data_IF_056133960323
#
_entry.id   IF_056133960323
#
_cell.length_a   1.000
_cell.length_b   1.000
_cell.length_c   1.000
_cell.angle_alpha   90.00
_cell.angle_beta   90.00
_cell.angle_gamma   90.00
#
_symmetry.space_group_name_H-M   'P 1'
#
loop_
_entity.id
_entity.type
_entity.pdbx_description
1 polymer ?
#
# COMPACT_ATOMS: atom_id res chain seq x y z
N UNK A 1 -73.68 -14.50 49.61
CA UNK A 1 -72.21 -13.63 49.11
C UNK A 1 -71.91 -14.19 47.76
N UNK A 2 -72.00 -13.90 46.74
CA UNK A 2 -71.80 -14.20 45.73
C UNK A 2 -70.62 -15.38 45.54
N UNK A 3 -70.46 -16.20 44.43
CA UNK A 3 -69.22 -17.06 44.11
C UNK A 3 -68.25 -15.97 43.17
N UNK A 4 -67.22 -16.78 43.15
CA UNK A 4 -66.33 -17.03 42.08
C UNK A 4 -64.66 -17.12 42.12
N UNK A 5 -64.74 -18.11 43.02
CA UNK A 5 -63.23 -18.50 43.27
C UNK A 5 -62.55 -19.43 41.60
N UNK A 6 -62.19 -18.39 40.87
CA UNK A 6 -62.21 -19.46 39.13
C UNK A 6 -60.33 -19.82 39.41
N UNK A 7 -60.76 -21.35 39.86
CA UNK A 7 -59.18 -21.53 39.95
C UNK A 7 -59.10 -21.80 38.09
N UNK A 8 -57.77 -20.97 37.71
CA UNK A 8 -57.65 -21.09 36.23
C UNK A 8 -57.49 -22.30 35.82
N UNK A 9 -58.26 -22.85 34.66
CA UNK A 9 -57.98 -24.52 34.31
C UNK A 9 -56.70 -25.18 34.06
N UNK A 10 -56.65 -25.90 34.40
CA UNK A 10 -54.90 -26.73 34.60
C UNK A 10 -54.72 -26.66 32.94
N UNK A 11 -55.76 -26.95 32.28
CA UNK A 11 -55.12 -26.97 30.52
C UNK A 11 -54.68 -25.61 29.69
N UNK A 12 -55.42 -24.59 30.75
CA UNK A 12 -54.65 -23.19 29.89
C UNK A 12 -53.27 -23.31 30.82
N UNK A 13 -52.68 -23.35 32.29
CA UNK A 13 -51.61 -22.97 32.34
C UNK A 13 -50.51 -24.29 31.39
N UNK A 14 -50.89 -25.59 31.30
CA UNK A 14 -50.34 -26.60 30.37
C UNK A 14 -50.45 -25.56 28.99
N UNK A 15 -51.15 -24.90 27.91
CA UNK A 15 -51.13 -24.59 26.94
C UNK A 15 -50.25 -23.18 27.02
N UNK A 16 -50.15 -22.53 28.11
CA UNK A 16 -49.45 -21.03 28.50
C UNK A 16 -47.98 -22.13 28.04
N UNK A 17 -47.83 -22.56 29.04
CA UNK A 17 -46.28 -22.86 29.69
C UNK A 17 -45.62 -23.40 27.77
N UNK A 18 -46.69 -24.64 27.59
CA UNK A 18 -46.20 -25.02 25.67
C UNK A 18 -45.53 -23.70 24.88
N UNK A 19 -46.68 -22.89 24.97
CA UNK A 19 -46.62 -21.92 23.77
C UNK A 19 -45.12 -20.73 24.29
N UNK A 20 -44.92 -20.67 25.69
CA UNK A 20 -43.41 -19.36 25.86
C UNK A 20 -42.55 -20.63 25.76
N UNK A 21 -42.75 -22.09 25.53
CA UNK A 21 -41.32 -22.92 25.72
C UNK A 21 -41.18 -22.53 23.79
N UNK A 22 -42.25 -22.72 22.68
CA UNK A 22 -42.02 -23.02 21.60
C UNK A 22 -41.36 -21.55 21.11
N UNK A 23 -42.33 -20.30 21.59
CA UNK A 23 -41.94 -19.29 21.26
C UNK A 23 -40.25 -18.72 21.98
N UNK A 24 -39.99 -19.21 23.27
CA UNK A 24 -38.30 -19.38 23.00
C UNK A 24 -37.33 -19.75 22.63
N UNK A 25 -37.57 -21.01 22.39
CA UNK A 25 -37.10 -22.17 20.83
C UNK A 25 -36.76 -21.12 19.64
N UNK A 26 -37.65 -20.52 19.12
CA UNK A 26 -38.40 -19.97 17.77
C UNK A 26 -37.08 -18.50 18.14
N UNK A 27 -37.52 -17.91 18.89
CA UNK A 27 -36.66 -16.62 19.25
C UNK A 27 -34.99 -17.44 19.44
N UNK A 28 -34.54 -18.40 20.41
CA UNK A 28 -33.49 -18.25 20.23
C UNK A 28 -32.88 -18.92 18.82
N UNK A 29 -33.57 -19.70 18.10
CA UNK A 29 -32.78 -20.29 16.38
C UNK A 29 -33.02 -18.48 15.88
N UNK A 30 -33.54 -18.21 15.79
CA UNK A 30 -33.74 -16.50 15.21
C UNK A 30 -32.71 -16.30 15.69
N UNK A 31 -32.24 -15.52 16.58
CA UNK A 31 -31.50 -14.71 17.31
C UNK A 31 -29.52 -15.33 16.66
N UNK A 32 -29.47 -16.75 16.83
CA UNK A 32 -28.57 -17.31 16.74
C UNK A 32 -28.23 -17.34 15.33
N UNK A 33 -29.42 -17.38 14.21
CA UNK A 33 -29.35 -17.45 12.85
C UNK A 33 -28.57 -15.82 12.41
N UNK A 34 -29.22 -14.84 13.19
CA UNK A 34 -28.73 -13.75 12.90
C UNK A 34 -26.81 -13.33 13.06
N UNK A 35 -26.79 -13.51 14.42
CA UNK A 35 -25.53 -13.53 14.94
C UNK A 35 -24.66 -14.15 14.21
N UNK A 36 -24.79 -15.63 13.85
CA UNK A 36 -24.16 -16.13 12.90
C UNK A 36 -24.00 -15.38 11.62
N UNK A 37 -24.79 -14.97 10.67
CA UNK A 37 -24.68 -14.27 9.88
C UNK A 37 -24.40 -12.63 10.03
N UNK A 38 -24.49 -11.99 10.89
CA UNK A 38 -23.47 -10.58 11.46
C UNK A 38 -21.57 -11.37 11.39
N UNK A 39 -21.57 -11.92 12.36
CA UNK A 39 -19.62 -12.60 12.36
C UNK A 39 -19.68 -12.99 10.89
N UNK A 40 -20.09 -13.53 10.26
CA UNK A 40 -20.07 -13.46 8.56
C UNK A 40 -19.40 -13.03 7.84
N UNK A 41 -20.38 -11.53 7.93
CA UNK A 41 -20.48 -10.91 7.17
C UNK A 41 -19.55 -9.86 7.47
N UNK A 42 -18.63 -9.61 9.03
CA UNK A 42 -17.84 -9.40 9.57
C UNK A 42 -16.34 -9.74 9.02
N UNK A 43 -16.22 -10.92 8.95
CA UNK A 43 -15.35 -11.70 8.64
C UNK A 43 -14.52 -11.91 7.28
N UNK A 44 -15.90 -11.25 5.98
CA UNK A 44 -15.46 -11.10 5.28
C UNK A 44 -15.76 -9.66 4.73
N UNK A 45 -15.83 -8.50 5.23
CA UNK A 45 -15.62 -7.15 4.95
C UNK A 45 -14.11 -6.89 5.58
N UNK A 46 -13.60 -7.78 6.65
CA UNK A 46 -12.53 -7.57 7.19
C UNK A 46 -11.31 -8.47 6.16
N UNK A 47 -12.06 -9.48 5.31
CA UNK A 47 -11.09 -9.91 4.32
C UNK A 47 -10.80 -8.97 3.26
N UNK A 48 -12.44 -8.60 2.69
CA UNK A 48 -11.94 -7.91 1.97
C UNK A 48 -11.19 -6.55 1.77
N UNK A 49 -11.38 -5.99 3.32
CA UNK A 49 -10.53 -5.14 3.42
C UNK A 49 -8.79 -5.04 3.48
N UNK A 50 -8.82 -6.41 4.28
CA UNK A 50 -7.23 -6.84 3.97
C UNK A 50 -6.90 -6.89 2.75
N UNK A 51 -7.31 -7.37 1.82
CA UNK A 51 -7.23 -7.54 0.18
C UNK A 51 -6.92 -6.28 -0.19
N UNK A 52 -7.85 -5.69 -0.21
CA UNK A 52 -7.75 -4.38 -0.86
C UNK A 52 -6.59 -3.15 -0.39
N UNK A 53 -6.32 -3.36 1.09
CA UNK A 53 -5.15 -2.66 1.58
C UNK A 53 -3.73 -3.88 0.87
N UNK A 54 -4.24 -5.04 0.77
CA UNK A 54 -2.74 -5.75 0.13
C UNK A 54 -2.52 -5.12 -0.90
N UNK A 55 -3.51 -5.15 -1.96
CA UNK A 55 -3.31 -4.96 -2.71
C UNK A 55 -2.74 -2.97 -3.45
N UNK A 56 -3.37 -2.04 -2.71
CA UNK A 56 -2.65 -1.34 -2.50
C UNK A 56 -1.52 -0.77 -2.29
N UNK A 57 -0.99 -1.72 -1.34
CA UNK A 57 0.08 -1.55 -0.95
C UNK A 57 1.27 -2.10 -2.08
N UNK A 58 0.87 -3.29 -2.79
CA UNK A 58 1.50 -4.46 -4.22
C UNK A 58 1.50 -2.69 -4.98
N UNK A 59 0.68 -1.93 -5.55
CA UNK A 59 0.73 -1.17 -6.23
C UNK A 59 1.46 -0.40 -6.41
N UNK A 60 1.49 0.17 -4.66
CA UNK A 60 2.32 1.50 -4.00
C UNK A 60 3.96 0.71 -4.76
N UNK A 61 3.91 -0.28 -4.44
CA UNK A 61 6.04 -0.30 -4.71
C UNK A 61 6.06 -1.09 -5.94
N UNK A 62 5.08 -1.59 -6.74
CA UNK A 62 5.14 -1.84 -8.23
C UNK A 62 5.68 -0.32 -8.97
N UNK A 63 4.77 1.05 -8.60
CA UNK A 63 5.07 2.31 -9.08
C UNK A 63 6.17 2.57 -8.45
N UNK A 64 6.52 2.30 -7.47
CA UNK A 64 7.84 2.74 -6.91
C UNK A 64 9.15 1.82 -7.85
N UNK A 65 9.00 0.69 -7.90
CA UNK A 65 10.45 -0.30 -8.50
C UNK A 65 9.94 0.73 -10.03
N UNK A 66 9.10 0.76 -10.53
CA UNK A 66 8.84 1.26 -12.30
C UNK A 66 9.52 2.59 -12.32
N UNK A 67 9.19 3.58 -11.62
CA UNK A 67 9.61 4.73 -11.33
C UNK A 67 11.59 4.86 -11.07
N UNK A 68 11.98 4.13 -10.25
CA UNK A 68 13.68 3.57 -10.21
C UNK A 68 14.32 2.78 -11.53
N UNK A 69 13.22 2.14 -11.67
CA UNK A 69 13.72 1.84 -12.91
C UNK A 69 13.99 2.37 -14.25
N UNK A 70 12.83 3.83 -14.20
CA UNK A 70 12.74 4.50 -15.63
C UNK A 70 14.18 5.34 -15.16
N UNK A 71 13.93 6.16 -13.77
CA UNK A 71 15.08 6.87 -14.00
C UNK A 71 17.28 6.37 -13.92
N UNK A 72 16.84 4.58 -13.57
CA UNK A 72 18.03 4.10 -13.78
C UNK A 72 19.07 4.51 -15.12
N UNK A 73 17.77 4.78 -16.12
CA UNK A 73 18.55 5.18 -17.83
C UNK A 73 19.77 6.30 -17.70
N UNK A 74 19.45 6.97 -16.74
CA UNK A 74 20.78 7.81 -16.34
C UNK A 74 21.61 7.53 -15.45
N UNK A 75 21.82 6.19 -15.25
CA UNK A 75 23.23 5.87 -14.72
C UNK A 75 24.04 5.76 -16.50
N UNK A 76 23.44 5.05 -17.12
CA UNK A 76 23.98 4.75 -18.30
C UNK A 76 24.63 6.32 -18.94
N UNK A 77 23.85 7.32 -19.34
CA UNK A 77 24.11 8.99 -19.24
C UNK A 77 25.68 9.31 -18.65
N UNK A 78 25.20 8.97 -17.42
CA UNK A 78 26.39 9.53 -16.24
C UNK A 78 27.98 8.77 -16.77
N UNK A 79 27.40 7.56 -16.64
CA UNK A 79 28.67 6.37 -16.63
C UNK A 79 29.66 7.11 -17.98
N UNK A 80 28.78 7.22 -18.81
CA UNK A 80 29.57 7.39 -20.78
C UNK A 80 30.20 8.83 -20.66
N UNK A 81 29.62 9.95 -19.82
CA UNK A 81 30.20 10.99 -20.11
C UNK A 81 31.03 11.37 -19.18
N UNK A 82 31.48 10.34 -18.09
CA UNK A 82 32.41 10.22 -17.18
C UNK A 82 33.35 9.70 -17.86
N UNK A 83 33.62 8.04 -18.31
CA UNK A 83 34.36 7.84 -19.59
C UNK A 83 34.46 8.82 -20.32
N UNK A 84 33.80 9.65 -20.68
CA UNK A 84 34.22 9.83 -22.28
C UNK A 84 35.30 11.76 -21.57
N UNK A 85 35.38 12.17 -20.43
CA UNK A 85 35.32 13.33 -19.84
C UNK A 85 36.25 13.19 -18.87
N UNK A 86 36.92 12.17 -18.06
CA UNK A 86 36.55 11.93 -16.77
C UNK A 86 35.64 12.84 -15.21
N UNK A 87 34.73 13.38 -15.69
CA UNK A 87 34.22 14.40 -14.59
C UNK A 87 33.08 13.89 -14.83
N UNK A 88 31.83 14.19 -13.57
CA UNK A 88 30.96 14.02 -13.58
C UNK A 88 30.04 15.47 -14.01
N UNK A 89 28.69 15.04 -14.78
CA UNK A 89 27.89 15.86 -15.22
C UNK A 89 27.40 16.52 -14.23
N UNK A 90 27.16 18.31 -14.71
CA UNK A 90 26.83 19.27 -13.76
C UNK A 90 25.45 19.27 -13.55
N UNK A 91 24.22 18.93 -14.65
CA UNK A 91 22.99 18.45 -15.63
C UNK A 91 22.63 17.45 -15.64
N UNK A 92 21.20 17.92 -16.57
CA UNK A 92 21.02 16.88 -17.78
C UNK A 92 21.51 17.77 -18.80
N UNK A 93 21.64 18.66 -19.20
CA UNK A 93 21.69 19.80 -20.48
C UNK A 93 23.47 18.88 -20.81
N UNK A 94 24.46 18.93 -19.88
CA UNK A 94 25.64 18.20 -19.67
C UNK A 94 25.40 16.86 -20.60
N UNK A 95 24.24 16.51 -19.95
CA UNK A 95 23.88 14.56 -20.99
C UNK A 95 23.02 15.03 -22.22
N UNK A 96 23.08 16.53 -22.76
CA UNK A 96 22.09 16.30 -24.34
C UNK A 96 20.80 15.81 -23.46
N UNK A 97 20.29 15.77 -22.86
CA UNK A 97 18.94 16.05 -22.26
C UNK A 97 18.02 17.38 -21.84
N UNK A 98 16.57 17.63 -22.30
CA UNK A 98 16.18 18.80 -21.76
C UNK A 98 16.03 18.51 -20.64
N UNK A 99 16.08 19.98 -19.93
CA UNK A 99 16.05 20.37 -18.39
C UNK A 99 14.64 19.93 -17.92
N UNK A 100 13.73 19.96 -18.81
CA UNK A 100 12.25 19.42 -18.32
C UNK A 100 12.26 17.78 -18.96
N UNK A 101 13.22 17.09 -18.81
CA UNK A 101 13.04 15.57 -19.75
C UNK A 101 12.92 14.99 -18.05
N UNK A 102 11.68 13.48 -18.44
CA UNK A 102 11.32 12.90 -17.36
C UNK A 102 11.46 11.71 -17.90
N UNK A 103 11.86 10.85 -17.30
CA UNK A 103 11.97 9.18 -17.69
C UNK A 103 10.53 7.76 -17.12
N UNK A 104 10.15 9.17 -16.67
CA UNK A 104 8.43 8.31 -16.44
C UNK A 104 7.34 9.51 -16.15
N UNK A 105 5.98 9.22 -16.30
CA UNK A 105 4.74 10.09 -15.67
C UNK A 105 4.83 10.11 -14.07
N UNK A 106 4.82 8.89 -13.67
CA UNK A 106 5.10 9.28 -12.14
C UNK A 106 6.11 10.47 -11.24
N UNK A 107 7.03 10.78 -11.78
CA UNK A 107 8.26 11.84 -11.55
C UNK A 107 7.19 13.23 -11.87
N UNK A 108 7.70 13.96 -10.95
CA UNK A 108 7.49 15.61 -10.86
C UNK A 108 8.55 16.33 -12.17
N UNK A 109 10.18 15.62 -11.31
CA UNK A 109 10.98 16.16 -11.78
C UNK A 109 12.24 14.89 -11.49
N UNK A 110 13.24 15.18 -12.16
CA UNK A 110 14.25 14.60 -12.52
C UNK A 110 15.61 15.42 -12.16
N UNK A 111 16.77 15.52 -11.11
CA UNK A 111 17.77 16.13 -11.14
C UNK A 111 19.23 15.47 -11.59
N UNK A 112 19.81 15.72 -12.13
CA UNK A 112 21.26 15.58 -12.16
C UNK A 112 21.62 16.73 -11.45
N UNK A 113 22.66 15.97 -10.43
CA UNK A 113 23.78 17.19 -9.97
C UNK A 113 25.15 16.88 -9.96
N UNK A 114 26.18 17.66 -9.56
CA UNK A 114 27.55 17.39 -9.17
C UNK A 114 27.77 16.16 -9.15
N UNK A 115 28.89 15.12 -9.15
CA UNK A 115 29.46 13.90 -8.46
C UNK A 115 28.37 12.76 -8.78
N UNK A 116 27.82 13.34 -9.83
CA UNK A 116 26.77 11.63 -10.26
C UNK A 116 25.52 11.52 -10.11
N UNK A 117 24.79 12.60 -8.71
CA UNK A 117 23.76 12.71 -8.18
C UNK A 117 22.35 12.77 -9.17
N UNK A 118 21.74 11.89 -8.96
CA UNK A 118 20.48 11.46 -9.80
C UNK A 118 19.38 11.99 -8.53
N UNK A 119 18.13 12.56 -8.50
CA UNK A 119 17.42 13.06 -7.58
C UNK A 119 15.97 12.85 -8.42
N UNK A 120 15.02 11.82 -7.66
CA UNK A 120 13.76 11.95 -8.48
C UNK A 120 13.18 12.04 -7.50
N UNK A 121 12.15 13.45 -7.78
CA UNK A 121 10.78 13.70 -6.60
C UNK A 121 9.41 13.25 -7.89
N UNK A 122 8.48 12.78 -7.21
CA UNK A 122 7.55 12.01 -7.53
C UNK A 122 5.73 13.08 -7.65
N UNK A 123 5.24 13.14 -8.41
CA UNK A 123 3.74 13.28 -8.62
C UNK A 123 3.23 13.29 -7.33
N UNK A 124 2.08 14.17 -6.84
CA UNK A 124 1.44 14.04 -5.90
C UNK A 124 0.29 12.77 -6.51
N UNK A 125 0.06 12.55 -7.79
CA UNK A 125 -1.00 11.80 -8.45
C UNK A 125 -0.34 10.04 -8.38
N UNK A 126 0.79 10.04 -8.04
CA UNK A 126 1.75 8.47 -8.18
C UNK A 126 1.36 8.26 -7.21
N UNK A 127 1.00 8.64 -5.41
CA UNK A 127 0.64 8.23 -4.20
C UNK A 127 2.20 8.08 -3.86
N UNK A 128 3.77 8.27 -4.38
CA UNK A 128 4.79 8.32 -3.74
C UNK A 128 5.23 9.26 -3.48
N UNK A 129 5.44 9.62 -1.58
CA UNK A 129 5.65 10.70 -0.89
C UNK A 129 6.98 10.55 -0.67
N UNK A 130 8.13 11.61 -1.11
CA UNK A 130 9.16 11.85 -0.72
C UNK A 130 10.13 11.66 -2.16
N UNK A 131 11.24 11.16 -2.09
CA UNK A 131 12.20 11.28 -3.26
C UNK A 131 13.18 10.01 -3.34
N UNK A 132 13.73 9.39 -3.95
CA UNK A 132 14.58 8.54 -4.30
C UNK A 132 16.02 9.36 -5.04
N UNK A 133 16.96 8.64 -4.68
CA UNK A 133 18.48 8.83 -5.16
C UNK A 133 19.04 8.03 -5.32
N UNK A 134 19.96 8.37 -6.32
CA UNK A 134 20.95 7.46 -7.39
C UNK A 134 22.48 8.16 -7.09
N UNK A 135 23.44 7.72 -6.72
CA UNK A 135 24.58 7.98 -6.25
C UNK A 135 25.95 7.16 -7.44
N UNK A 136 26.29 7.73 -8.10
CA UNK A 136 27.43 6.85 -8.39
C UNK A 136 28.16 7.18 -7.54
N UNK A 137 29.33 6.08 -7.37
CA UNK A 137 30.75 5.54 -7.44
C UNK A 137 31.61 4.94 -8.38
N UNK A 138 32.72 5.76 -8.15
CA UNK A 138 33.49 5.23 -8.87
C UNK A 138 34.57 4.01 -7.64
N UNK A 139 34.48 2.55 -8.13
CA UNK A 139 35.58 1.67 -7.70
C UNK A 139 36.72 1.07 -8.83
N UNK A 140 37.59 1.05 -8.49
CA UNK A 140 38.58 0.64 -9.38
C UNK A 140 38.34 -0.28 -10.61
N UNK A 141 37.56 1.12 -11.29
CA UNK A 141 37.77 0.88 -12.86
C UNK A 141 35.72 0.44 -13.15
N UNK A 142 35.39 -0.17 -12.11
CA UNK A 142 33.66 -0.29 -12.02
C UNK A 142 33.09 0.92 -11.91
N UNK A 143 31.84 1.21 -12.56
CA UNK A 143 30.83 2.33 -11.68
C UNK A 143 29.81 1.75 -10.99
N UNK A 144 29.75 1.78 -9.91
CA UNK A 144 28.40 1.22 -8.11
C UNK A 144 27.59 2.51 -8.44
N UNK A 145 26.84 2.15 -8.16
CA UNK A 145 25.54 3.45 -7.89
C UNK A 145 24.47 2.88 -6.34
N UNK A 146 24.70 3.86 -5.37
CA UNK A 146 23.87 2.99 -4.40
C UNK A 146 22.43 4.06 -4.50
N UNK A 147 21.52 3.00 -4.45
CA UNK A 147 20.17 3.63 -4.10
C UNK A 147 19.73 3.93 -2.78
N UNK A 148 19.27 5.03 -2.36
CA UNK A 148 18.91 5.68 -1.21
C UNK A 148 17.02 6.57 -1.32
N UNK A 149 16.71 6.59 -0.97
CA UNK A 149 15.27 7.53 -0.02
C UNK A 149 14.12 7.49 0.82
N UNK A 150 13.63 8.56 0.95
CA UNK A 150 12.63 8.54 2.35
C UNK A 150 11.80 7.92 2.08
N UNK A 151 11.50 7.12 1.25
CA UNK A 151 9.78 6.20 0.88
C UNK A 151 9.88 5.08 1.71
N UNK A 152 9.31 4.82 3.02
CA UNK A 152 9.39 3.56 3.51
C UNK A 152 9.93 2.88 3.09
N UNK A 153 8.63 2.33 2.31
CA UNK A 153 8.77 0.68 1.43
C UNK A 153 10.10 1.06 0.34
N UNK A 154 11.09 1.48 0.33
CA UNK A 154 12.31 1.62 -0.98
C UNK A 154 12.53 0.07 -0.99
N UNK A 155 13.16 -0.03 0.10
CA UNK A 155 13.89 -0.88 0.49
C UNK A 155 13.70 -2.23 0.13
N UNK A 156 11.89 -2.92 0.28
CA UNK A 156 11.56 -3.23 -0.38
C UNK A 156 10.70 -3.87 -1.83
N UNK A 157 10.58 -2.23 -2.76
CA UNK A 157 10.36 -2.22 -3.55
C UNK A 157 11.31 -2.40 -4.19
N UNK A 158 12.71 -1.89 -4.30
CA UNK A 158 13.67 -2.28 -4.86
C UNK A 158 15.37 -2.76 -4.69
N UNK A 159 15.73 -3.99 -4.80
CA UNK A 159 16.38 -4.66 -4.40
C UNK A 159 17.79 -3.79 -4.76
N UNK A 160 18.56 -3.18 -3.23
CA UNK A 160 20.00 -2.85 -3.36
C UNK A 160 19.89 -1.09 -2.77
N UNK A 161 18.56 -0.92 -2.53
CA UNK A 161 18.02 0.38 -2.51
C UNK A 161 17.90 0.46 -0.48
N UNK A 162 18.40 1.38 -0.06
CA UNK A 162 18.53 2.14 1.60
C UNK A 162 17.67 3.21 2.08
N UNK A 163 16.62 2.82 2.91
CA UNK A 163 15.24 3.86 3.45
C UNK A 163 16.69 5.06 3.83
N UNK A 164 16.22 5.78 3.73
CA UNK A 164 17.25 7.21 4.53
C UNK A 164 15.69 8.03 4.79
N UNK A 165 15.77 8.43 6.40
CA UNK A 165 15.28 9.49 6.20
C UNK A 165 14.98 11.11 6.34
#
# INVERSE_FOLDING_TARGET
MNENNRGTPLWLTIGIAVCVSLVSIAAYDYLNKRYARQEAREIVERHEQEKDTAAAAAVHKDRLLHAINAGSVLKTYIAEYHANTGETPADLDALGLPPDWLPSDLLQEVEVRPGGLVVMHFTPESGLQGEVRLQMRVDSAAYKWDCSGNIPDIAEASDGCRYVP
#
